data_IF_096434052425
#
_entry.id   IF_096434052425
#
_cell.length_a   1.000
_cell.length_b   1.000
_cell.length_c   1.000
_cell.angle_alpha   90.00
_cell.angle_beta   90.00
_cell.angle_gamma   90.00
#
_symmetry.space_group_name_H-M   'P 1'
#
loop_
_entity.id
_entity.type
_entity.pdbx_description
1 polymer ?
#
# COMPACT_ATOMS: atom_id res chain seq x y z
N UNK A 1 0.40 11.23 15.88
CA UNK A 1 -0.17 10.13 15.22
C UNK A 1 0.32 8.86 15.58
N UNK A 2 1.55 8.62 15.70
CA UNK A 2 2.48 7.26 16.22
C UNK A 2 1.34 6.96 17.10
N UNK A 3 0.84 7.49 18.48
CA UNK A 3 -0.23 6.45 19.23
C UNK A 3 -1.25 6.04 18.84
N UNK A 4 -2.11 6.56 17.22
CA UNK A 4 -3.59 6.19 17.04
C UNK A 4 -3.16 5.33 16.06
N UNK A 5 -1.81 5.42 15.22
CA UNK A 5 -1.17 4.22 14.21
C UNK A 5 -0.89 3.01 15.00
N UNK A 6 -0.34 2.98 15.86
CA UNK A 6 0.07 1.93 16.77
C UNK A 6 -1.17 0.86 17.53
N UNK A 7 -2.58 1.69 17.77
CA UNK A 7 -3.60 1.78 18.30
C UNK A 7 -4.50 0.66 17.07
N UNK A 8 -4.54 1.43 15.76
CA UNK A 8 -4.82 0.42 14.35
C UNK A 8 -4.19 -0.32 14.16
N UNK A 9 -2.87 -0.96 14.65
CA UNK A 9 -2.23 -1.71 13.88
C UNK A 9 -2.32 -3.15 14.67
N UNK A 10 -2.58 -2.56 16.34
CA UNK A 10 -2.42 -3.80 17.55
C UNK A 10 -4.49 -4.14 16.85
N UNK A 11 -5.33 -3.58 16.74
CA UNK A 11 -6.39 -3.80 16.24
C UNK A 11 -6.76 -4.51 15.59
N UNK A 12 -6.18 -4.29 14.11
CA UNK A 12 -5.97 -4.93 12.95
C UNK A 12 -5.29 -6.13 12.84
N UNK A 13 -4.49 -6.68 14.06
CA UNK A 13 -3.69 -7.81 13.98
C UNK A 13 -3.90 -8.87 15.16
N UNK A 14 -5.39 -7.95 15.80
CA UNK A 14 -6.50 -9.06 16.38
C UNK A 14 -7.97 -9.70 15.92
N UNK A 15 -7.84 -8.74 14.64
CA UNK A 15 -9.27 -9.04 14.15
C UNK A 15 -9.54 -9.92 13.02
N UNK A 16 -9.84 -10.88 13.04
CA UNK A 16 -10.01 -11.74 11.78
C UNK A 16 -11.13 -12.06 10.92
N UNK A 17 -12.48 -11.41 11.44
CA UNK A 17 -13.47 -10.92 10.90
C UNK A 17 -14.02 -9.15 10.54
N UNK A 18 -14.67 -9.08 9.24
CA UNK A 18 -14.72 -9.32 8.37
C UNK A 18 -13.48 -9.58 7.43
N UNK A 19 -13.85 -10.60 6.56
CA UNK A 19 -12.26 -11.11 5.60
C UNK A 19 -12.48 -11.42 4.59
N UNK A 20 -12.05 -11.03 3.36
CA UNK A 20 -12.11 -10.96 1.80
C UNK A 20 -11.27 -11.94 1.41
N UNK A 21 -11.16 -13.24 1.47
CA UNK A 21 -9.89 -14.19 1.41
C UNK A 21 -9.48 -13.84 -0.34
N UNK A 22 -10.54 -13.69 -1.29
CA UNK A 22 -10.15 -13.35 -2.35
C UNK A 22 -9.53 -14.23 -3.15
N UNK A 23 -10.13 -16.11 -2.56
CA UNK A 23 -9.46 -17.21 -3.14
C UNK A 23 -10.32 -17.65 -3.64
N UNK A 24 -9.80 -17.87 -5.27
CA UNK A 24 -10.71 -18.87 -6.10
C UNK A 24 -11.13 -20.28 -5.88
N UNK A 25 -12.30 -19.88 -5.36
CA UNK A 25 -13.06 -22.16 -4.97
C UNK A 25 -12.87 -22.73 -6.53
N UNK A 26 -12.43 -23.59 -7.05
CA UNK A 26 -12.16 -24.52 -7.79
C UNK A 26 -13.42 -25.77 -7.65
N UNK A 27 -14.05 -25.98 -6.72
CA UNK A 27 -14.48 -27.11 -6.37
C UNK A 27 -15.97 -26.65 -5.30
N UNK A 28 -17.28 -27.33 -5.14
CA UNK A 28 -18.15 -27.24 -4.36
C UNK A 28 -17.29 -27.00 -2.53
N UNK A 29 -16.23 -27.83 -2.59
CA UNK A 29 -15.19 -28.31 -1.08
C UNK A 29 -14.21 -27.42 -0.77
N UNK A 30 -13.68 -26.48 -2.12
CA UNK A 30 -12.86 -25.54 -1.83
C UNK A 30 -13.69 -24.57 -1.04
N UNK A 31 -13.63 -24.55 -0.14
CA UNK A 31 -13.67 -23.39 0.81
C UNK A 31 -13.30 -22.82 2.26
N UNK A 32 -12.36 -23.09 2.25
CA UNK A 32 -11.01 -22.73 3.30
C UNK A 32 -11.17 -21.63 3.74
N UNK A 33 -11.53 -21.49 5.39
CA UNK A 33 -11.41 -20.17 6.22
C UNK A 33 -10.17 -19.64 5.98
N UNK A 34 -9.80 -18.55 6.25
CA UNK A 34 -8.85 -17.66 6.35
C UNK A 34 -7.74 -18.32 7.22
N UNK A 35 -7.75 -18.75 7.81
CA UNK A 35 -6.76 -19.31 9.33
C UNK A 35 -6.81 -20.47 8.71
N UNK A 36 -6.73 -21.52 8.11
CA UNK A 36 -6.77 -22.69 7.23
C UNK A 36 -5.86 -21.70 6.27
N UNK A 37 -5.30 -21.04 5.48
CA UNK A 37 -4.92 -21.09 3.87
C UNK A 37 -3.72 -19.47 4.71
N UNK A 38 -4.03 -18.83 5.31
CA UNK A 38 -3.00 -17.76 5.66
C UNK A 38 -2.73 -17.44 7.20
N UNK A 39 -1.79 -18.15 7.48
CA UNK A 39 -1.83 -18.53 8.83
C UNK A 39 -0.90 -17.24 9.57
N UNK A 40 -0.22 -16.59 9.21
CA UNK A 40 0.42 -15.30 9.17
C UNK A 40 -0.37 -13.79 8.73
N UNK A 41 -1.35 -13.86 7.89
CA UNK A 41 -1.82 -13.08 7.09
C UNK A 41 -3.54 -13.09 7.30
N UNK A 42 -3.78 -13.94 8.21
CA UNK A 42 -5.70 -13.54 8.28
C UNK A 42 -5.99 -12.54 9.61
N UNK A 43 -5.64 -11.71 10.30
CA UNK A 43 -6.61 -11.34 11.03
C UNK A 43 -6.60 -9.73 10.70
N UNK A 44 -6.68 -9.59 9.65
CA UNK A 44 -7.16 -7.94 8.88
C UNK A 44 -8.20 -8.14 7.91
N UNK A 45 -8.54 -7.58 7.43
CA UNK A 45 -9.57 -7.12 6.18
C UNK A 45 -9.34 -8.22 5.00
N UNK A 46 -8.29 -8.50 4.66
CA UNK A 46 -7.56 -8.81 3.69
C UNK A 46 -6.18 -9.86 4.02
N UNK A 47 -5.37 -10.17 3.27
CA UNK A 47 -4.42 -11.09 3.17
C UNK A 47 -3.02 -9.68 3.16
N UNK A 48 -2.94 -9.00 2.20
CA UNK A 48 -2.47 -7.46 1.76
C UNK A 48 -2.38 -6.59 2.87
N UNK A 49 -3.87 -6.28 3.36
CA UNK A 49 -4.32 -5.53 4.57
C UNK A 49 -3.36 -5.98 6.15
N UNK A 50 -3.09 -7.28 6.04
CA UNK A 50 -2.56 -7.65 7.22
C UNK A 50 -0.88 -7.52 6.77
N UNK A 51 -0.44 -7.65 5.56
CA UNK A 51 0.50 -7.13 5.52
C UNK A 51 0.86 -5.85 5.69
N UNK A 52 0.01 -4.61 4.94
CA UNK A 52 0.02 -3.45 5.37
C UNK A 52 0.08 -3.08 6.95
N UNK A 53 -0.45 -3.92 8.10
CA UNK A 53 -0.42 -4.19 9.03
C UNK A 53 0.66 -4.22 9.88
N UNK A 54 1.48 -5.16 9.34
CA UNK A 54 2.54 -5.91 9.53
C UNK A 54 3.74 -5.01 9.02
N UNK A 55 3.75 -4.54 8.48
CA UNK A 55 4.88 -3.45 7.90
C UNK A 55 4.75 -2.12 8.64
N UNK A 56 3.67 -1.21 8.98
CA UNK A 56 3.00 -0.36 9.66
C UNK A 56 3.72 -0.47 11.34
N UNK A 57 3.58 -1.60 11.68
CA UNK A 57 3.87 -2.74 12.96
C UNK A 57 5.79 -1.98 13.42
N UNK A 58 6.65 -2.65 12.22
CA UNK A 58 7.61 -2.84 12.10
C UNK A 58 8.15 -1.19 11.52
N UNK A 59 7.52 -0.69 11.09
CA UNK A 59 7.70 0.56 11.20
C UNK A 59 7.79 1.88 11.75
N UNK A 60 6.81 1.46 13.10
CA UNK A 60 6.50 2.69 14.32
C UNK A 60 7.66 1.92 15.42
N UNK A 61 7.96 0.26 15.27
CA UNK A 61 8.93 0.13 16.01
C UNK A 61 10.43 0.64 16.05
N UNK A 62 10.82 0.88 14.73
CA UNK A 62 11.80 1.72 14.29
C UNK A 62 12.00 3.17 14.40
N UNK A 63 10.39 3.90 14.60
CA UNK A 63 10.58 5.02 14.80
C UNK A 63 10.79 5.57 15.96
N UNK A 64 9.78 4.33 16.85
CA UNK A 64 9.75 4.47 18.24
C UNK A 64 8.39 5.01 18.82
N UNK A 65 7.81 4.13 19.85
CA UNK A 65 6.51 4.38 20.04
C UNK A 65 6.87 4.07 21.75
N UNK A 66 5.73 4.16 23.15
CA UNK A 66 5.43 3.93 23.99
C UNK A 66 5.98 2.63 24.63
N UNK A 67 6.38 2.14 25.26
CA UNK A 67 7.39 1.04 26.13
C UNK A 67 6.24 0.15 26.21
N UNK A 68 4.59 0.22 26.40
CA UNK A 68 3.80 -0.89 26.53
C UNK A 68 3.36 -0.73 25.18
N UNK A 69 3.68 -0.08 24.38
CA UNK A 69 2.89 0.01 22.49
C UNK A 69 3.97 -0.97 21.69
N UNK A 70 5.38 -1.08 22.20
CA UNK A 70 6.38 -1.60 21.45
C UNK A 70 6.45 -2.92 21.88
N UNK A 71 5.90 -3.39 23.44
CA UNK A 71 5.95 -4.85 23.66
C UNK A 71 4.95 -5.13 22.99
N UNK A 72 2.94 -4.63 22.95
CA UNK A 72 2.07 -5.31 22.77
C UNK A 72 2.49 -5.60 21.29
N UNK A 73 3.18 -4.61 20.32
CA UNK A 73 3.32 -4.79 18.32
C UNK A 73 4.26 -5.83 18.67
N UNK A 74 5.42 -6.29 19.44
CA UNK A 74 6.61 -7.06 19.47
C UNK A 74 5.35 -7.93 19.86
N UNK A 75 4.75 -8.39 20.42
CA UNK A 75 3.98 -9.92 20.89
C UNK A 75 2.88 -10.36 19.49
N UNK A 76 2.36 -8.92 18.81
CA UNK A 76 1.61 -9.66 18.30
C UNK A 76 2.32 -9.39 16.76
N UNK A 77 3.09 -9.23 16.25
CA UNK A 77 3.97 -9.48 14.93
C UNK A 77 4.81 -10.93 15.48
N UNK A 78 5.18 -11.10 16.79
CA UNK A 78 6.02 -12.41 16.85
C UNK A 78 5.06 -13.39 16.76
N UNK A 79 3.64 -13.91 17.19
CA UNK A 79 2.57 -14.51 16.83
C UNK A 79 2.47 -14.89 15.75
N UNK A 80 2.58 -14.47 14.39
CA UNK A 80 2.21 -14.19 12.91
C UNK A 80 3.56 -14.51 12.32
N UNK A 81 4.69 -13.78 12.20
CA UNK A 81 6.15 -14.01 11.42
C UNK A 81 7.06 -15.18 12.50
N UNK A 82 5.76 -15.92 12.11
CA UNK A 82 6.88 -17.93 12.68
C UNK A 82 6.93 -18.21 10.85
N UNK A 83 8.80 -18.70 11.03
CA UNK A 83 8.72 -19.29 10.25
C UNK A 83 7.77 -20.81 9.51
N UNK A 84 6.80 -21.39 10.38
CA UNK A 84 6.48 -22.47 9.68
C UNK A 84 4.92 -21.75 9.41
N UNK A 85 4.34 -20.82 10.02
CA UNK A 85 2.90 -19.84 9.03
C UNK A 85 3.89 -19.42 7.88
N UNK A 86 4.90 -18.60 7.49
CA UNK A 86 5.56 -18.15 6.71
C UNK A 86 5.63 -19.23 5.51
N UNK A 87 5.90 -20.30 6.11
CA UNK A 87 5.65 -21.66 4.61
C UNK A 87 4.42 -21.89 4.18
N UNK A 88 3.36 -21.60 5.20
CA UNK A 88 2.33 -22.01 4.17
C UNK A 88 1.53 -20.93 3.62
N UNK A 89 2.14 -19.77 3.90
CA UNK A 89 2.06 -18.15 3.00
C UNK A 89 2.71 -18.68 1.75
N UNK A 90 3.82 -19.50 1.86
CA UNK A 90 4.81 -19.41 0.52
C UNK A 90 4.16 -20.59 -0.59
N UNK A 91 4.24 -21.66 0.29
CA UNK A 91 2.91 -22.64 -0.66
C UNK A 91 1.86 -21.90 -1.56
N UNK A 92 1.21 -21.32 -0.65
CA UNK A 92 -0.31 -20.49 -1.26
C UNK A 92 0.09 -19.98 -2.90
N UNK A 93 1.01 -19.14 -2.12
CA UNK A 93 1.61 -18.27 -3.45
C UNK A 93 2.07 -19.19 -4.69
N UNK A 94 2.91 -20.08 -4.19
CA UNK A 94 2.91 -20.82 -5.13
C UNK A 94 1.99 -21.79 -5.92
N UNK A 95 0.76 -22.11 -5.28
CA UNK A 95 -0.23 -23.00 -5.89
C UNK A 95 -1.11 -22.03 -6.81
N UNK A 96 -0.77 -20.35 -6.56
CA UNK A 96 -1.68 -19.68 -6.71
C UNK A 96 -0.92 -18.51 -7.60
N UNK A 97 0.18 -19.16 -8.99
CA UNK A 97 0.87 -17.83 -9.14
C UNK A 97 0.32 -16.70 -9.69
N UNK A 98 -0.98 -16.18 -9.80
CA UNK A 98 -1.46 -14.81 -10.07
C UNK A 98 -2.33 -14.38 -9.00
N UNK A 99 -2.53 -15.05 -7.92
CA UNK A 99 -3.08 -14.33 -6.93
C UNK A 99 -1.86 -13.05 -5.74
N UNK A 100 -3.03 -11.95 -5.28
CA UNK A 100 -1.70 -10.70 -4.97
C UNK A 100 -0.80 -10.21 -6.17
N UNK A 101 -0.97 -10.35 -7.22
CA UNK A 101 -0.23 -9.62 -8.37
C UNK A 101 -0.96 -8.47 -8.86
N UNK A 102 0.01 -7.45 -8.92
CA UNK A 102 1.33 -7.46 -7.85
C UNK A 102 1.35 -6.53 -6.49
N UNK A 103 0.25 -6.38 -6.29
CA UNK A 103 0.26 -4.97 -4.88
C UNK A 103 0.08 -6.05 -4.15
N UNK A 104 -0.16 -7.26 -3.58
CA UNK A 104 -0.22 -7.81 -2.26
C UNK A 104 1.83 -8.19 -2.34
N UNK A 105 2.33 -8.68 -3.12
CA UNK A 105 3.61 -8.65 -3.59
C UNK A 105 4.25 -8.05 -3.37
N UNK A 106 4.01 -6.89 -3.37
CA UNK A 106 5.23 -5.52 -3.24
C UNK A 106 4.74 -5.12 -1.76
N UNK A 107 4.09 -5.29 -1.17
CA UNK A 107 3.51 -5.04 0.35
C UNK A 107 4.42 -6.10 1.25
N UNK A 108 4.61 -6.91 0.84
CA UNK A 108 5.20 -8.51 1.63
C UNK A 108 6.62 -8.16 1.33
N UNK A 109 7.15 -7.73 0.02
CA UNK A 109 8.67 -7.33 -0.03
C UNK A 109 9.18 -5.73 0.71
N UNK A 110 7.99 -4.79 0.61
CA UNK A 110 8.15 -3.66 1.71
C UNK A 110 8.03 -4.18 2.66
N UNK A 111 7.57 -5.24 3.89
CA UNK A 111 8.01 -5.79 4.96
C UNK A 111 9.20 -6.42 4.95
N UNK A 112 9.59 -6.87 4.27
CA UNK A 112 10.58 -7.94 4.31
C UNK A 112 11.70 -7.03 4.33
N UNK A 113 11.92 -5.78 3.78
CA UNK A 113 13.04 -4.99 3.30
C UNK A 113 13.48 -4.19 4.47
N UNK A 114 11.90 -3.33 5.03
CA UNK A 114 12.03 -2.98 6.95
C UNK A 114 12.69 -3.79 7.67
N UNK A 115 12.18 -4.64 7.81
CA UNK A 115 12.59 -5.88 9.06
C UNK A 115 14.62 -6.66 8.70
N UNK A 116 14.68 -6.73 7.19
CA UNK A 116 15.91 -6.52 6.97
C UNK A 116 17.23 -5.68 7.25
N UNK A 117 16.39 -4.35 6.64
CA UNK A 117 17.03 -3.18 7.41
C UNK A 117 17.27 -2.75 8.57
N UNK A 118 16.46 -3.51 9.67
CA UNK A 118 16.53 -3.24 10.98
C UNK A 118 17.88 -3.52 11.39
N UNK A 119 18.16 -2.37 12.78
CA UNK A 119 19.46 -2.64 13.56
C UNK A 119 18.75 -3.54 15.03
N UNK A 120 17.42 -3.62 14.81
CA UNK A 120 16.94 -4.61 15.73
C UNK A 120 16.70 -6.01 15.67
N UNK A 121 17.96 -6.96 16.31
CA UNK A 121 17.89 -8.31 15.89
C UNK A 121 16.94 -9.01 15.89
N UNK A 122 15.87 -8.36 16.77
CA UNK A 122 14.30 -9.45 16.69
C UNK A 122 13.33 -9.38 15.43
N UNK A 123 13.66 -7.80 15.31
CA UNK A 123 12.93 -7.16 13.91
C UNK A 123 13.86 -8.15 12.77
N UNK A 124 15.48 -8.09 12.82
CA UNK A 124 15.76 -8.82 11.81
C UNK A 124 15.66 -10.18 11.49
N UNK A 125 15.26 -10.86 12.68
CA UNK A 125 15.31 -11.97 12.91
C UNK A 125 13.97 -12.53 12.22
N UNK A 126 12.56 -12.02 12.20
CA UNK A 126 11.66 -11.85 11.22
C UNK A 126 11.86 -11.95 9.77
N UNK A 127 12.35 -11.16 9.73
CA UNK A 127 13.39 -10.51 8.33
C UNK A 127 13.40 -11.65 7.71
N UNK A 128 14.22 -12.67 8.59
CA UNK A 128 15.13 -13.91 7.98
C UNK A 128 13.90 -15.12 7.73
N UNK A 129 12.60 -14.93 9.04
CA UNK A 129 11.63 -15.96 8.56
C UNK A 129 10.81 -15.82 7.10
N UNK A 130 11.02 -14.71 7.07
CA UNK A 130 10.35 -14.05 5.53
C UNK A 130 11.25 -14.67 4.01
N UNK A 131 12.51 -15.15 3.94
CA UNK A 131 13.26 -14.92 3.48
C UNK A 131 12.50 -16.03 2.01
N UNK A 132 12.41 -17.61 2.67
CA UNK A 132 11.43 -18.37 1.85
C UNK A 132 10.15 -18.13 1.47
N UNK A 133 9.26 -16.98 1.48
CA UNK A 133 8.62 -16.52 1.16
C UNK A 133 8.64 -15.35 0.33
N UNK A 134 9.68 -14.32 0.19
CA UNK A 134 10.46 -13.47 -0.21
C UNK A 134 10.73 -14.03 -1.60
N UNK A 135 11.70 -15.59 -1.83
CA UNK A 135 11.87 -16.28 -2.43
C UNK A 135 11.11 -16.49 -3.87
N UNK A 136 9.55 -16.96 -2.99
CA UNK A 136 8.76 -17.40 -4.07
C UNK A 136 7.83 -16.41 -4.71
N UNK A 137 8.25 -15.07 -4.18
CA UNK A 137 7.78 -13.86 -4.92
C UNK A 137 8.35 -13.63 -5.76
N UNK A 138 10.03 -13.39 -5.70
CA UNK A 138 11.29 -13.32 -6.33
C UNK A 138 10.55 -14.03 -7.72
N UNK A 139 10.92 -15.46 -7.51
CA UNK A 139 10.57 -16.27 -8.60
C UNK A 139 9.03 -15.91 -10.02
N UNK A 140 7.94 -15.56 -8.96
CA UNK A 140 6.78 -14.93 -9.49
C UNK A 140 6.98 -13.64 -10.37
N UNK A 141 7.63 -12.84 -9.92
CA UNK A 141 8.21 -11.51 -10.79
C UNK A 141 8.62 -11.82 -11.27
N UNK A 142 9.99 -12.64 -11.65
CA UNK A 142 10.29 -13.01 -12.77
C UNK A 142 9.48 -13.89 -13.81
N UNK A 143 8.59 -14.35 -13.46
CA UNK A 143 8.13 -15.10 -14.21
C UNK A 143 6.79 -14.83 -15.15
N UNK A 144 6.38 -13.60 -14.36
CA UNK A 144 4.99 -13.16 -14.74
C UNK A 144 5.77 -11.52 -15.70
N UNK A 145 6.67 -10.75 -15.37
CA UNK A 145 7.48 -10.08 -15.95
C UNK A 145 8.20 -10.52 -17.55
N UNK A 146 8.16 -11.90 -17.40
CA UNK A 146 9.26 -12.18 -18.47
C UNK A 146 7.58 -12.43 -19.76
N UNK A 147 6.66 -12.30 -19.45
CA UNK A 147 5.18 -12.31 -20.15
C UNK A 147 4.97 -10.86 -20.61
N UNK A 148 5.54 -9.82 -19.56
CA UNK A 148 4.60 -8.51 -20.39
C UNK A 148 5.94 -7.93 -21.47
N UNK A 149 4.94 -7.88 -22.12
CA UNK A 149 5.51 -7.14 -24.08
C UNK A 149 5.68 -5.96 -23.67
N UNK A 150 5.25 -5.04 -22.86
CA UNK A 150 5.09 -3.49 -22.78
C UNK A 150 5.62 -3.44 -21.00
N UNK A 151 6.63 -2.44 -20.60
CA UNK A 151 6.38 -2.18 -19.36
C UNK A 151 5.35 -1.54 -19.09
N UNK A 152 5.01 -1.49 -17.23
CA UNK A 152 3.78 -0.85 -17.01
C UNK A 152 4.48 0.59 -16.10
N UNK A 153 5.55 1.04 -17.03
CA UNK A 153 5.62 2.82 -17.01
C UNK A 153 6.31 3.15 -18.18
N UNK A 154 5.69 4.04 -18.41
CA UNK A 154 5.65 5.05 -19.58
C UNK A 154 6.96 5.77 -19.31
N UNK A 155 8.08 6.23 -20.89
CA UNK A 155 8.93 6.37 -21.08
C UNK A 155 9.84 7.54 -21.58
N UNK A 156 8.64 8.43 -21.58
CA UNK A 156 8.66 9.40 -22.54
C UNK A 156 9.55 11.05 -21.76
N UNK A 157 10.60 11.39 -22.45
CA UNK A 157 11.39 12.29 -21.95
C UNK A 157 10.79 13.63 -21.70
N UNK A 158 11.25 14.81 -20.48
CA UNK A 158 10.41 15.62 -20.06
C UNK A 158 9.98 16.85 -20.84
N UNK A 159 10.55 16.75 -22.11
CA UNK A 159 9.64 17.50 -22.87
C UNK A 159 8.51 17.50 -23.51
N UNK A 160 8.84 16.04 -24.24
CA UNK A 160 7.92 15.41 -24.94
C UNK A 160 6.55 15.23 -24.02
N UNK A 161 7.10 14.56 -22.22
CA UNK A 161 5.46 14.24 -21.16
C UNK A 161 5.34 15.67 -21.06
N UNK A 162 5.86 16.65 -21.45
CA UNK A 162 5.14 18.12 -20.77
C UNK A 162 4.54 18.49 -22.23
N UNK A 163 4.59 18.47 -23.48
CA UNK A 163 3.55 18.63 -24.45
C UNK A 163 2.77 17.49 -24.90
N UNK A 164 2.57 16.57 -24.13
CA UNK A 164 1.29 15.14 -24.29
C UNK A 164 0.99 15.73 -23.62
N UNK A 165 1.47 16.17 -21.68
CA UNK A 165 0.10 16.58 -20.85
C UNK A 165 -0.70 17.79 -21.55
N UNK A 166 -0.02 18.56 -21.74
CA UNK A 166 -1.03 19.81 -22.39
C UNK A 166 -2.09 19.50 -23.44
N UNK A 167 -1.61 18.73 -24.47
CA UNK A 167 -2.47 17.74 -25.25
C UNK A 167 -3.64 16.90 -24.48
N UNK A 168 -3.43 16.45 -23.68
CA UNK A 168 -4.03 15.39 -22.91
C UNK A 168 -5.12 16.07 -22.26
N UNK A 169 -4.41 17.04 -21.53
CA UNK A 169 -5.64 17.90 -20.83
C UNK A 169 -5.69 19.40 -20.98
N UNK A 170 -6.20 19.38 -22.25
CA UNK A 170 -6.25 21.10 -22.48
C UNK A 170 -7.10 21.93 -21.79
N UNK A 171 -8.17 21.25 -21.02
CA UNK A 171 -9.21 22.11 -20.30
C UNK A 171 -8.95 21.90 -18.60
N UNK A 172 -7.43 21.29 -18.14
CA UNK A 172 -7.13 21.66 -16.64
C UNK A 172 -7.18 22.95 -16.21
N UNK A 173 -8.31 23.09 -15.10
CA UNK A 173 -8.43 24.45 -14.55
C UNK A 173 -8.73 23.81 -13.03
N UNK A 174 -8.51 25.15 -12.45
CA UNK A 174 -8.16 25.02 -10.90
C UNK A 174 -9.51 24.43 -9.89
N UNK A 175 -10.44 24.25 -10.98
CA UNK A 175 -12.22 24.32 -10.19
C UNK A 175 -12.53 23.03 -11.07
N UNK A 176 -11.78 21.78 -11.86
CA UNK A 176 -11.86 20.75 -12.57
C UNK A 176 -12.24 19.73 -11.15
N UNK A 177 -13.15 18.94 -11.44
CA UNK A 177 -13.44 18.38 -10.37
C UNK A 177 -12.16 17.09 -9.86
N UNK A 178 -11.36 16.61 -11.06
CA UNK A 178 -10.53 15.61 -10.36
C UNK A 178 -9.20 16.25 -9.64
N UNK A 179 -9.48 17.52 -9.19
CA UNK A 179 -8.63 18.29 -8.43
C UNK A 179 -8.93 18.57 -7.00
N UNK A 180 -10.35 18.45 -6.74
CA UNK A 180 -10.99 18.07 -5.96
C UNK A 180 -11.09 17.02 -4.39
N UNK A 181 -10.71 17.10 -3.56
CA UNK A 181 -10.76 16.58 -2.62
C UNK A 181 -12.37 15.65 -2.35
N UNK A 182 -12.45 14.31 -2.78
CA UNK A 182 -13.64 13.86 -2.60
C UNK A 182 -14.07 13.14 -0.76
N UNK A 183 -15.18 13.87 -0.86
CA UNK A 183 -15.35 13.02 0.90
C UNK A 183 -16.70 11.76 0.79
N UNK A 184 -16.45 11.44 1.81
CA UNK A 184 -16.75 9.85 1.93
C UNK A 184 -18.22 10.11 3.04
N UNK A 185 -18.88 9.69 2.47
CA UNK A 185 -20.27 10.19 3.23
C UNK A 185 -20.95 8.71 4.54
N UNK A 186 -20.18 7.96 3.88
CA UNK A 186 -20.28 6.47 5.24
C UNK A 186 -19.32 6.03 5.07
N UNK A 187 -18.55 5.60 6.24
CA UNK A 187 -17.34 5.44 6.51
C UNK A 187 -17.19 3.74 6.51
N UNK A 188 -17.96 3.21 6.94
CA UNK A 188 -18.68 1.67 7.30
C UNK A 188 -18.84 0.77 5.67
N UNK A 189 -19.45 1.69 4.73
CA UNK A 189 -19.11 1.34 3.26
C UNK A 189 -17.37 1.18 2.69
N UNK A 190 -17.31 0.15 2.44
CA UNK A 190 -15.78 -0.46 1.74
C UNK A 190 -15.75 0.13 0.63
N UNK A 191 -16.75 0.38 -0.21
CA UNK A 191 -16.65 0.89 -1.82
C UNK A 191 -16.35 2.44 -1.42
N UNK A 192 -17.25 3.31 -0.34
CA UNK A 192 -16.89 4.38 -0.31
C UNK A 192 -15.77 5.31 0.53
N UNK A 193 -15.38 4.34 1.72
CA UNK A 193 -13.78 4.47 2.47
C UNK A 193 -12.43 4.40 1.33
N UNK A 194 -12.39 3.68 -0.25
CA UNK A 194 -11.46 3.61 -1.10
C UNK A 194 -11.52 5.36 -1.38
N UNK A 195 -11.99 6.12 -1.48
CA UNK A 195 -12.31 7.55 -1.87
C UNK A 195 -11.09 8.63 -1.08
N UNK A 196 -11.05 7.91 0.30
CA UNK A 196 -10.05 8.58 0.85
C UNK A 196 -8.51 8.64 0.32
N UNK A 197 -9.08 6.66 0.02
CA UNK A 197 -6.97 6.78 -0.77
C UNK A 197 -6.88 7.64 -2.23
N UNK A 198 -8.34 7.46 -2.92
CA UNK A 198 -8.09 8.62 -3.92
C UNK A 198 -7.81 9.87 -3.71
N UNK A 199 -7.88 10.10 -2.71
CA UNK A 199 -7.49 11.72 -2.28
C UNK A 199 -5.95 11.71 -2.21
N UNK A 200 -5.15 10.97 -1.29
CA UNK A 200 -3.34 10.20 -1.35
C UNK A 200 -3.19 10.16 -2.62
N UNK A 201 -3.64 9.29 -3.35
CA UNK A 201 -3.18 8.70 -4.78
C UNK A 201 -3.11 10.08 -5.64
N UNK A 202 -4.15 10.82 -5.83
CA UNK A 202 -4.30 11.95 -6.18
C UNK A 202 -3.01 13.07 -6.11
N UNK A 203 -2.57 13.48 -4.79
CA UNK A 203 -1.69 13.79 -4.39
C UNK A 203 -0.68 13.26 -4.89
N UNK A 204 -0.30 11.87 -4.90
CA UNK A 204 0.98 11.58 -5.29
C UNK A 204 0.63 11.15 -6.70
N UNK A 205 -0.34 11.15 -7.68
CA UNK A 205 -0.04 11.36 -8.98
C UNK A 205 0.47 12.74 -9.34
N UNK A 206 -0.06 13.22 -8.67
CA UNK A 206 -0.01 14.86 -9.12
C UNK A 206 1.72 15.76 -8.80
N UNK A 207 1.87 15.41 -7.42
CA UNK A 207 3.50 15.20 -7.36
C UNK A 207 4.63 14.52 -8.21
N UNK A 208 4.05 13.63 -8.78
CA UNK A 208 5.17 12.30 -10.10
C UNK A 208 4.90 13.57 -11.39
N UNK A 209 3.84 14.14 -11.47
CA UNK A 209 3.41 14.64 -12.93
C UNK A 209 4.02 16.06 -12.70
N UNK A 210 4.04 17.38 -11.10
CA UNK A 210 5.02 17.76 -11.33
C UNK A 210 6.08 17.96 -11.32
N UNK A 211 7.20 16.61 -10.53
CA UNK A 211 8.32 16.52 -10.76
C UNK A 211 8.97 16.26 -12.63
N UNK A 212 7.77 15.71 -13.32
CA UNK A 212 8.44 15.61 -14.61
C UNK A 212 8.31 16.73 -15.28
N UNK A 213 7.28 17.45 -14.69
CA UNK A 213 6.92 18.65 -15.78
C UNK A 213 8.08 19.73 -15.53
N UNK A 214 8.55 19.47 -13.87
CA UNK A 214 9.74 20.54 -13.54
C UNK A 214 11.54 20.19 -14.33
N UNK A 215 11.24 18.68 -14.51
CA UNK A 215 12.73 18.28 -15.18
C UNK A 215 12.92 18.26 -16.76
N UNK A 216 11.77 19.18 -17.15
CA UNK A 216 11.32 19.79 -18.60
C UNK A 216 12.11 20.96 -18.77
N UNK A 217 13.32 21.72 -17.68
CA UNK A 217 13.65 23.06 -17.76
C UNK A 217 14.50 23.44 -18.60
N UNK A 218 13.91 24.70 -19.31
CA UNK A 218 14.59 25.64 -20.41
C UNK A 218 14.56 27.26 -21.10
N UNK A 219 14.59 27.55 -21.28
CA UNK A 219 13.39 28.87 -21.96
C UNK A 219 12.33 28.79 -21.71
N UNK A 220 11.48 28.02 -22.03
CA UNK A 220 10.12 27.70 -22.42
C UNK A 220 9.33 27.40 -21.50
N UNK A 221 9.98 26.94 -20.16
CA UNK A 221 8.87 27.23 -18.76
C UNK A 221 7.87 28.18 -18.79
N UNK A 222 7.98 29.35 -19.33
CA UNK A 222 6.88 29.83 -19.37
C UNK A 222 5.38 29.42 -19.70
N UNK A 223 5.31 28.78 -20.54
CA UNK A 223 4.47 28.09 -21.58
C UNK A 223 3.28 27.03 -20.65
N UNK A 224 4.75 26.34 -20.57
CA UNK A 224 4.34 25.20 -19.76
C UNK A 224 3.60 24.84 -17.84
N UNK A 225 3.57 26.46 -17.85
CA UNK A 225 3.21 26.66 -16.01
C UNK A 225 1.56 26.85 -15.86
N UNK A 226 0.80 26.94 -16.59
CA UNK A 226 -0.68 27.11 -16.29
C UNK A 226 -1.16 25.72 -15.77
N UNK A 227 -0.47 24.24 -16.36
CA UNK A 227 -1.58 23.29 -15.50
C UNK A 227 -0.58 23.08 -14.52
N UNK A 228 1.03 23.17 -14.42
CA UNK A 228 1.29 22.78 -13.37
C UNK A 228 1.30 23.95 -12.74
N UNK A 229 1.09 24.92 -12.28
CA UNK A 229 0.28 26.29 -11.53
C UNK A 229 -0.69 25.46 -10.97
N UNK A 230 -1.89 24.74 -11.70
CA UNK A 230 -2.82 24.30 -11.26
C UNK A 230 -3.19 23.17 -10.69
N UNK A 231 -1.41 22.62 -11.01
CA UNK A 231 -1.86 21.40 -10.24
C UNK A 231 -1.63 21.58 -8.69
N UNK A 232 -0.22 22.57 -8.72
CA UNK A 232 0.68 22.61 -7.81
C UNK A 232 -0.65 23.22 -6.51
N UNK A 233 -1.22 23.78 -6.67
CA UNK A 233 -2.45 24.32 -5.86
C UNK A 233 -3.74 23.29 -5.18
N UNK A 234 -3.93 21.77 -6.40
CA UNK A 234 -4.72 21.39 -5.63
C UNK A 234 -4.25 20.23 -4.72
N UNK A 235 -2.48 20.19 -4.63
CA UNK A 235 -2.02 19.10 -3.70
C UNK A 235 -2.50 18.98 -2.66
N UNK A 236 -2.09 20.35 -1.87
CA UNK A 236 -2.02 20.55 -0.53
C UNK A 236 -3.56 20.37 0.08
N UNK A 237 -4.49 20.78 -0.62
CA UNK A 237 -5.89 20.30 -0.18
C UNK A 237 -6.14 18.27 -0.39
N UNK A 238 -5.61 17.79 -1.30
CA UNK A 238 -5.92 16.72 -1.36
C UNK A 238 -5.21 15.28 -0.41
N UNK A 239 -4.00 15.89 -0.45
CA UNK A 239 -3.48 15.16 0.78
C UNK A 239 -3.62 15.48 2.07
N UNK A 240 -3.98 16.85 2.69
CA UNK A 240 -4.53 16.99 4.03
C UNK A 240 -6.09 16.30 4.05
N UNK A 241 -6.65 16.11 3.00
CA UNK A 241 -8.22 15.55 3.37
C UNK A 241 -7.70 14.02 3.35
N UNK A 242 -6.53 12.95 2.41
CA UNK A 242 -6.02 11.64 2.67
C UNK A 242 -5.60 11.60 3.82
N UNK A 243 -4.35 12.29 4.24
CA UNK A 243 -4.26 12.04 5.93
C UNK A 243 -4.85 12.34 7.23
N UNK A 244 -5.69 13.24 7.09
CA UNK A 244 -7.39 13.42 7.94
C UNK A 244 -7.82 11.81 8.43
N UNK A 245 -8.05 11.14 6.96
CA UNK A 245 -8.66 10.43 6.91
C UNK A 245 -7.70 9.03 7.36
N UNK A 246 -6.82 8.73 7.09
CA UNK A 246 -5.42 7.63 7.35
C UNK A 246 -5.51 7.56 8.89
N UNK A 247 -5.59 8.46 10.03
CA UNK A 247 -5.91 8.33 11.19
C UNK A 247 -7.83 7.80 11.53
N UNK A 248 -8.30 7.22 10.56
CA UNK A 248 -9.78 6.81 10.89
C UNK A 248 -9.76 5.94 12.05
N UNK A 249 -10.83 5.84 12.39
CA UNK A 249 -11.08 4.77 13.41
C UNK A 249 -11.67 3.86 12.88
N UNK A 250 -12.64 3.89 11.96
CA UNK A 250 -13.64 2.55 11.17
C UNK A 250 -12.26 1.50 10.73
N UNK A 251 -12.64 0.09 10.94
CA UNK A 251 -11.67 -0.62 10.29
C UNK A 251 -12.04 -0.77 8.51
N UNK A 252 -12.98 -0.49 8.16
CA UNK A 252 -13.08 -0.57 6.72
C UNK A 252 -11.77 0.52 6.03
N UNK A 253 -11.70 1.58 6.37
CA UNK A 253 -10.93 2.56 6.63
C UNK A 253 -9.25 2.50 7.15
N UNK A 254 -9.11 2.10 8.20
CA UNK A 254 -7.87 1.92 8.82
C UNK A 254 -6.89 0.65 8.32
N UNK A 255 -7.51 -0.64 7.68
CA UNK A 255 -6.62 -1.61 7.21
C UNK A 255 -5.70 -1.60 6.56
N UNK A 256 -5.69 -0.38 5.64
CA UNK A 256 -4.84 -0.29 4.29
C UNK A 256 -4.13 1.32 4.63
N UNK A 257 -5.14 1.68 4.64
CA UNK A 257 -4.88 3.81 4.18
C UNK A 257 -4.11 4.06 5.42
N UNK A 258 -3.69 3.59 6.73
CA UNK A 258 -2.63 4.20 7.59
C UNK A 258 -1.39 4.12 7.31
N UNK A 259 -1.16 2.93 6.30
CA UNK A 259 0.38 2.88 5.51
C UNK A 259 0.66 3.92 4.66
N UNK A 260 -0.36 4.40 4.16
CA UNK A 260 0.12 5.61 3.25
C UNK A 260 0.26 6.50 3.69
N UNK A 261 0.38 7.03 5.22
CA UNK A 261 0.33 8.41 5.54
C UNK A 261 1.98 8.43 6.72
#
# INVERSE_FOLDING_TARGET
>A
MAPRYADIVLDNLARPFPHSAHHTTRSAEDRPLPHEIHLAFFTSFDWHSCVHMHYLGVTLLEHGVSADRDAAIRAALAATLMPEKLLVEAEYLRSNPSWERPYGWAWLLRLATVCAESTDARIRAWGHALDPLVDVVADLVVAWTATAEWPVRRVLGPHEFADWFTAFLPGLAADSRILKPVRVTDESDGYFVHLHGLNLSRAGQIARILAALEGAGGWDAGIRSEGASTLRTALEPLLRAGLAAAVAPDFMSSHWLATFA
#
